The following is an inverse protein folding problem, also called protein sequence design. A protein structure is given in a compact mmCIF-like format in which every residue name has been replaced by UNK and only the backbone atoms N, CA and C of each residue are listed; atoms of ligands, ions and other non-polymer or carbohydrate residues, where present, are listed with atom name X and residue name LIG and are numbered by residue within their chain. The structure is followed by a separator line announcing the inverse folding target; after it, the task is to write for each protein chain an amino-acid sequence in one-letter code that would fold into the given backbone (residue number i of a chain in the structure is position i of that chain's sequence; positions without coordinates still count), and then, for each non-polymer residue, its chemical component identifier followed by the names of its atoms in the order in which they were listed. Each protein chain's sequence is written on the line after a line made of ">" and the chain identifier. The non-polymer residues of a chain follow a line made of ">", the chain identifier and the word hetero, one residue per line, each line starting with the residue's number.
data_IF_854068808161
#
_entry.id   IF_854068808161
#
_cell.length_a   1.000
_cell.length_b   1.000
_cell.length_c   1.000
_cell.angle_alpha   90.00
_cell.angle_beta   90.00
_cell.angle_gamma   90.00
#
_symmetry.space_group_name_H-M   'P 1'
#
loop_
_entity.id
_entity.type
_entity.pdbx_description
1 polymer ?
#
# COMPACT_ATOMS: atom_id res chain seq x y z
N UNK A 1 -12.80 -6.91 13.09
CA UNK A 1 -11.26 -6.54 12.88
C UNK A 1 -10.41 -6.33 11.05
N UNK A 2 -9.89 -5.45 11.04
CA UNK A 2 -8.84 -5.99 9.34
C UNK A 2 -7.40 -6.34 10.15
N UNK A 3 -7.14 -7.45 9.98
CA UNK A 3 -5.61 -7.95 10.13
C UNK A 3 -5.16 -7.83 8.55
N UNK A 4 -3.91 -6.86 8.93
CA UNK A 4 -2.60 -6.72 7.73
C UNK A 4 -1.77 -7.53 8.27
N UNK A 5 -1.23 -8.52 8.31
CA UNK A 5 0.47 -9.05 7.89
C UNK A 5 1.58 -8.77 7.44
N UNK A 6 2.83 -8.83 7.59
CA UNK A 6 3.74 -8.50 6.50
C UNK A 6 4.67 -9.79 6.98
N UNK A 7 4.98 -10.66 6.03
CA UNK A 7 5.81 -11.55 5.83
C UNK A 7 6.92 -11.16 5.16
N UNK A 8 8.54 -11.10 5.10
CA UNK A 8 9.38 -10.60 4.39
C UNK A 8 9.65 -11.98 3.52
N UNK A 9 10.38 -12.13 2.09
CA UNK A 9 10.57 -12.54 0.92
C UNK A 9 11.77 -13.00 1.62
N UNK A 10 12.06 -13.97 1.51
CA UNK A 10 13.52 -15.29 2.05
C UNK A 10 13.58 -15.77 0.87
N UNK A 11 13.09 -15.90 -0.37
CA UNK A 11 13.28 -16.98 -1.46
C UNK A 11 12.91 -15.95 -2.63
N UNK A 12 14.14 -16.81 -3.58
CA UNK A 12 14.05 -15.71 -4.80
C UNK A 12 13.50 -16.39 -6.05
N UNK A 13 13.13 -17.69 -6.26
CA UNK A 13 12.00 -18.63 -6.73
C UNK A 13 10.86 -18.86 -6.72
N UNK A 14 9.64 -17.87 -6.87
CA UNK A 14 8.63 -17.19 -6.31
C UNK A 14 7.97 -17.94 -7.64
N UNK A 15 6.25 -18.25 -7.43
CA UNK A 15 5.36 -17.97 -8.06
C UNK A 15 4.64 -17.13 -8.48
N UNK A 16 4.58 -15.93 -8.78
CA UNK A 16 3.97 -14.71 -9.13
C UNK A 16 2.44 -14.82 -9.73
N UNK A 17 1.40 -14.72 -9.47
CA UNK A 17 -0.30 -14.37 -10.20
C UNK A 17 -0.02 -12.78 -9.93
N UNK A 18 -0.92 -12.53 -11.12
CA UNK A 18 -1.02 -11.13 -11.27
C UNK A 18 -2.03 -10.72 -12.37
N UNK A 19 -3.03 -9.37 -11.95
CA UNK A 19 -3.75 -8.72 -12.79
C UNK A 19 -4.11 -7.73 -12.84
N UNK A 20 -4.53 -6.97 -13.74
CA UNK A 20 -4.69 -5.66 -13.74
C UNK A 20 -6.18 -5.16 -13.52
N UNK A 21 -6.55 -4.26 -12.58
CA UNK A 21 -8.59 -3.83 -12.32
C UNK A 21 -8.22 -2.13 -12.32
N UNK A 22 -9.16 -1.66 -12.74
CA UNK A 22 -9.53 -0.11 -12.63
C UNK A 22 -9.82 -0.22 -10.95
N UNK A 23 -9.51 0.79 -10.16
CA UNK A 23 -10.07 1.12 -8.79
C UNK A 23 -10.50 2.84 -9.08
N UNK A 24 -11.18 3.29 -8.10
CA UNK A 24 -11.08 4.84 -7.95
C UNK A 24 -10.31 5.29 -8.12
N UNK A 25 -8.91 5.01 -7.61
CA UNK A 25 -7.26 6.05 -7.70
C UNK A 25 -6.58 5.44 -9.25
N UNK A 26 -7.46 4.78 -9.92
CA UNK A 26 -6.67 4.52 -10.92
C UNK A 26 -6.70 3.25 -11.24
N UNK A 27 -5.99 2.65 -12.66
CA UNK A 27 -5.78 1.46 -13.04
C UNK A 27 -4.56 0.71 -11.96
N UNK A 28 -4.49 -0.66 -11.53
CA UNK A 28 -3.59 -0.90 -10.56
C UNK A 28 -3.17 -2.27 -11.18
N UNK A 29 -1.78 -3.01 -11.21
CA UNK A 29 -1.20 -4.12 -10.88
C UNK A 29 -1.03 -4.62 -9.82
N UNK A 30 -1.38 -5.72 -9.22
CA UNK A 30 -1.88 -6.13 -7.78
C UNK A 30 -0.83 -7.89 -8.22
N UNK A 31 -0.06 -8.01 -7.64
CA UNK A 31 0.30 -9.19 -7.79
C UNK A 31 0.41 -9.81 -6.58
N UNK A 32 0.50 -11.69 -6.16
CA UNK A 32 1.00 -12.32 -5.40
C UNK A 32 1.18 -13.27 -5.42
N UNK A 33 1.47 -14.02 -4.38
CA UNK A 33 2.74 -15.30 -3.95
C UNK A 33 1.67 -16.55 -3.62
N UNK A 34 1.81 -17.18 -3.20
CA UNK A 34 0.82 -18.34 -2.77
C UNK A 34 0.85 -17.44 -0.84
N UNK A 35 2.00 -17.17 -0.46
CA UNK A 35 1.76 -16.64 0.38
C UNK A 35 0.85 -14.82 0.97
N UNK A 36 0.66 -14.41 -0.02
CA UNK A 36 0.37 -13.17 0.12
C UNK A 36 0.48 -12.02 -1.16
N UNK A 37 -0.02 -10.89 -0.93
CA UNK A 37 0.38 -9.90 -2.31
C UNK A 37 1.54 -9.61 -1.66
N UNK A 38 2.73 -9.32 -2.55
CA UNK A 38 4.07 -9.27 -3.04
C UNK A 38 4.25 -8.31 -3.16
N UNK A 39 3.32 -7.15 -4.54
CA UNK A 39 2.99 -5.95 -5.07
C UNK A 39 1.88 -5.12 -5.26
N UNK A 40 1.57 -3.92 -5.22
CA UNK A 40 0.26 -3.36 -5.79
C UNK A 40 0.90 -2.11 -6.19
N UNK A 41 0.74 -1.22 -7.59
CA UNK A 41 1.31 0.06 -8.01
C UNK A 41 0.12 0.13 -9.04
N UNK A 42 0.23 1.48 -9.29
CA UNK A 42 -0.49 2.43 -9.85
C UNK A 42 0.01 2.06 -11.24
N UNK A 43 -0.76 1.85 -12.31
CA UNK A 43 -0.35 1.52 -14.12
C UNK A 43 -0.43 2.73 -14.48
N UNK A 44 0.10 3.65 -13.91
CA UNK A 44 -0.15 5.38 -14.88
C UNK A 44 0.05 5.67 -16.61
N UNK A 45 0.78 5.01 -17.05
CA UNK A 45 1.76 5.01 -18.15
C UNK A 45 1.13 4.06 -18.99
N UNK A 46 1.70 2.83 -18.83
CA UNK A 46 1.49 1.49 -19.51
C UNK A 46 1.28 -0.01 -18.45
N UNK A 47 0.80 -0.86 -18.93
CA UNK A 47 0.68 -2.20 -17.83
C UNK A 47 1.99 -2.98 -18.64
N UNK A 48 2.60 -2.68 -19.69
CA UNK A 48 4.22 -3.12 -19.76
C UNK A 48 4.60 -2.58 -18.63
N UNK A 49 4.75 -1.09 -18.69
CA UNK A 49 5.88 -0.58 -17.82
C UNK A 49 5.82 -0.79 -16.08
N UNK A 50 4.10 -1.23 -15.97
CA UNK A 50 3.96 -1.77 -14.33
C UNK A 50 4.38 -2.74 -14.28
N UNK A 51 4.35 -3.86 -15.13
CA UNK A 51 4.78 -5.26 -14.77
C UNK A 51 6.23 -5.72 -14.88
N UNK A 52 6.94 -4.37 -15.46
CA UNK A 52 8.17 -4.26 -16.14
C UNK A 52 9.35 -3.97 -14.35
N UNK A 53 8.37 -2.76 -13.64
CA UNK A 53 8.54 -2.70 -12.09
C UNK A 53 8.79 -3.62 -11.09
N UNK A 54 7.51 -4.45 -11.19
CA UNK A 54 7.47 -5.84 -10.60
C UNK A 54 8.45 -6.77 -10.99
N UNK A 55 8.91 -7.10 -12.09
CA UNK A 55 9.76 -8.29 -12.93
C UNK A 55 11.03 -7.54 -12.21
N UNK A 56 11.72 -6.30 -12.56
CA UNK A 56 12.56 -5.52 -11.71
C UNK A 56 13.14 -6.32 -10.25
N UNK A 57 11.84 -6.24 -9.63
CA UNK A 57 11.46 -6.36 -7.89
C UNK A 57 12.00 -7.78 -7.24
N UNK A 58 11.23 -8.67 -8.68
CA UNK A 58 11.31 -10.47 -8.43
C UNK A 58 11.71 -11.01 -9.64
N UNK A 59 13.26 -10.74 -10.17
CA UNK A 59 13.58 -11.11 -11.81
C UNK A 59 13.52 -12.59 -11.96
N UNK A 60 13.60 -13.58 -11.29
CA UNK A 60 13.83 -14.90 -11.09
C UNK A 60 12.22 -15.74 -10.54
N UNK A 61 11.16 -14.77 -10.28
CA UNK A 61 9.86 -15.53 -10.53
C UNK A 61 9.40 -15.92 -11.92
N UNK A 62 8.55 -16.73 -11.64
CA UNK A 62 7.66 -17.39 -12.70
C UNK A 62 6.25 -16.77 -12.79
N UNK A 63 5.64 -16.06 -13.92
CA UNK A 63 4.70 -15.15 -13.63
C UNK A 63 3.58 -15.69 -14.75
N UNK A 64 2.46 -15.97 -13.83
CA UNK A 64 1.23 -16.11 -14.70
C UNK A 64 -0.17 -14.48 -14.64
N UNK A 65 -0.13 -14.82 -15.71
CA UNK A 65 -1.32 -13.64 -15.36
C UNK A 65 -2.82 -13.91 -15.54
N UNK A 66 -3.22 -14.45 -14.21
CA UNK A 66 -3.92 -14.95 -13.60
C UNK A 66 -4.97 -14.11 -12.58
N UNK A 67 -5.83 -13.81 -12.27
CA UNK A 67 -6.58 -13.24 -11.65
C UNK A 67 -6.90 -14.37 -10.46
N UNK A 68 -6.68 -13.97 -8.86
CA UNK A 68 -6.72 -14.66 -7.72
C UNK A 68 -7.20 -14.16 -6.95
N UNK A 69 -7.94 -14.64 -5.36
CA UNK A 69 -8.86 -14.67 -4.70
C UNK A 69 -8.05 -13.54 -3.59
N UNK A 70 -6.32 -13.66 -3.33
CA UNK A 70 -6.05 -12.63 -2.45
C UNK A 70 -6.08 -11.17 -3.45
N UNK A 71 -5.75 -11.14 -4.49
CA UNK A 71 -5.86 -9.90 -5.54
C UNK A 71 -7.44 -9.53 -5.12
N UNK A 72 -8.54 -10.43 -5.24
CA UNK A 72 -9.99 -9.95 -4.88
C UNK A 72 -9.78 -9.20 -3.86
N UNK A 73 -9.18 -10.28 -2.73
CA UNK A 73 -9.06 -9.53 -0.96
C UNK A 73 -8.53 -8.10 -1.09
N UNK A 74 -7.52 -7.71 -1.96
CA UNK A 74 -6.71 -6.63 -1.84
C UNK A 74 -7.99 -5.51 -2.80
N UNK A 75 -8.30 -5.85 -3.68
CA UNK A 75 -9.37 -4.82 -4.19
C UNK A 75 -10.61 -4.40 -3.56
N UNK A 76 -11.20 -5.45 -2.56
CA UNK A 76 -12.16 -5.10 -1.52
C UNK A 76 -12.18 -4.38 -0.80
N UNK A 77 -10.98 -4.20 -0.24
CA UNK A 77 -10.77 -3.54 1.30
C UNK A 77 -9.80 -2.23 0.04
N UNK A 78 -9.37 -1.55 -1.18
CA UNK A 78 -9.52 -0.54 -1.79
C UNK A 78 -11.07 0.19 -1.77
N UNK A 79 -11.82 -1.00 -2.09
CA UNK A 79 -13.08 -0.30 -2.30
C UNK A 79 -13.71 0.35 -0.81
N UNK A 80 -13.06 -0.68 0.09
CA UNK A 80 -13.46 -0.14 1.31
C UNK A 80 -13.68 -1.49 2.76
N UNK A 81 -14.01 -2.28 2.05
CA UNK A 81 -14.69 -3.43 2.87
C UNK A 81 -13.19 -3.81 3.76
N UNK A 82 -13.77 -4.65 4.77
CA UNK A 82 -12.78 -4.94 5.27
C UNK A 82 -12.41 -7.03 5.06
N UNK A 83 -10.74 -7.34 4.92
CA UNK A 83 -10.65 -8.21 4.83
C UNK A 83 -9.10 -8.70 5.69
N UNK A 84 -8.92 -10.07 5.95
CA UNK A 84 -8.06 -10.34 6.41
C UNK A 84 -6.71 -10.50 5.42
N UNK A 85 -5.86 -9.86 5.09
CA UNK A 85 -4.66 -10.24 4.08
C UNK A 85 -2.64 -10.19 4.82
N UNK A 86 -2.50 -10.90 4.23
CA UNK A 86 -0.92 -10.90 4.21
C UNK A 86 -0.23 -10.38 3.04
N UNK A 87 0.63 -9.84 3.15
CA UNK A 87 1.84 -9.00 2.53
C UNK A 87 2.73 -9.75 2.51
N UNK A 88 3.44 -10.14 1.58
CA UNK A 88 4.68 -11.34 1.47
C UNK A 88 6.01 -10.37 0.63
N UNK A 89 6.92 -9.31 0.84
CA UNK A 89 7.31 -8.37 0.43
C UNK A 89 8.60 -8.55 0.78
N UNK A 90 9.47 -7.76 -0.58
CA UNK A 90 11.29 -7.99 -0.42
C UNK A 90 11.11 -6.72 0.45
N UNK A 91 12.18 -6.59 1.90
CA UNK A 91 12.45 -5.81 2.50
C UNK A 91 13.47 -5.87 3.44
N UNK A 92 14.11 -4.65 3.83
CA UNK A 92 15.11 -4.45 5.19
C UNK A 92 14.40 -4.39 6.33
N UNK A 93 15.32 -4.94 7.19
CA UNK A 93 14.79 -4.84 8.67
C UNK A 93 13.95 -3.63 9.13
N UNK A 94 14.84 -2.51 8.60
CA UNK A 94 14.09 -1.36 8.51
C UNK A 94 12.72 -1.00 8.23
N UNK A 95 12.99 -1.06 6.64
CA UNK A 95 11.38 -0.87 5.83
C UNK A 95 10.23 -1.50 6.51
N UNK A 96 10.99 -3.29 6.61
CA UNK A 96 9.45 -3.58 7.57
C UNK A 96 9.19 -2.90 8.41
N UNK A 97 9.91 -2.75 10.22
CA UNK A 97 9.65 -1.87 11.14
C UNK A 97 8.84 -0.26 11.08
N UNK A 98 9.14 0.30 9.58
CA UNK A 98 8.35 1.29 9.19
C UNK A 98 7.00 0.65 8.67
N UNK A 99 7.21 -0.21 7.78
CA UNK A 99 5.55 -0.42 7.58
C UNK A 99 4.88 -0.71 8.11
N UNK A 100 5.58 -1.97 9.04
CA UNK A 100 4.52 -2.13 10.30
C UNK A 100 3.71 -1.16 10.98
N UNK A 101 4.92 0.08 11.01
CA UNK A 101 3.96 1.63 11.35
C UNK A 101 2.81 1.49 10.69
N UNK A 102 2.97 1.88 9.99
CA UNK A 102 2.08 2.03 9.19
C UNK A 102 0.96 1.52 9.04
N UNK A 103 0.87 0.32 8.50
CA UNK A 103 -0.62 -0.75 8.81
C UNK A 103 -1.42 -0.35 9.88
N UNK A 104 -0.55 0.29 10.94
CA UNK A 104 -1.41 0.34 12.17
C UNK A 104 -1.77 1.90 12.45
N UNK A 105 -1.56 2.88 11.09
CA UNK A 105 -2.02 4.14 11.06
C UNK A 105 -3.77 3.78 10.74
N UNK A 106 -4.52 4.16 11.49
CA UNK A 106 -6.05 4.22 11.48
C UNK A 106 -6.20 4.65 10.05
N UNK A 107 -7.18 4.48 9.28
CA UNK A 107 -8.09 5.29 8.33
C UNK A 107 -8.32 7.05 8.38
N UNK A 108 -8.15 7.93 7.68
CA UNK A 108 -8.48 9.15 7.88
C UNK A 108 -7.64 9.74 8.59
N UNK A 109 -6.35 9.17 9.39
CA UNK A 109 -5.83 10.04 10.49
C UNK A 109 -4.57 9.72 9.37
N UNK A 110 -3.40 11.03 9.52
CA UNK A 110 -2.35 11.46 8.86
C UNK A 110 -1.33 11.37 9.99
N UNK A 111 0.00 11.12 9.30
CA UNK A 111 1.03 11.13 10.63
C UNK A 111 2.14 12.09 9.54
N UNK A 112 2.74 13.41 10.36
CA UNK A 112 4.12 13.59 9.85
C UNK A 112 5.39 12.73 9.91
N UNK A 113 6.14 12.71 9.23
CA UNK A 113 7.44 12.21 8.72
C UNK A 113 8.40 12.03 9.69
N UNK A 114 8.49 13.43 10.34
CA UNK A 114 9.04 13.32 11.75
C UNK A 114 8.48 12.74 13.04
N UNK A 115 6.82 12.69 13.29
CA UNK A 115 6.17 11.91 13.93
C UNK A 115 6.42 10.68 13.79
N UNK A 116 6.49 9.98 12.68
CA UNK A 116 6.34 8.77 12.26
C UNK A 116 7.80 7.82 13.04
N UNK A 117 8.60 9.09 12.66
CA UNK A 117 10.65 8.71 12.67
C UNK A 117 10.67 8.96 14.40
N UNK A 118 9.58 9.71 15.25
CA UNK A 118 10.02 9.71 16.63
C UNK A 118 11.45 10.50 16.84
N UNK A 119 12.34 10.84 15.84
CA UNK A 119 13.44 11.60 15.64
C UNK A 119 13.51 12.40 14.23
N UNK A 120 13.54 13.75 14.72
CA UNK A 120 14.09 14.47 13.32
C UNK A 120 15.21 14.15 12.39
N UNK A 121 16.30 13.66 13.18
CA UNK A 121 17.40 13.03 12.79
C UNK A 121 16.98 11.66 11.77
N UNK A 122 16.02 11.02 12.21
CA UNK A 122 15.90 10.03 11.35
C UNK A 122 14.73 9.81 10.20
N UNK A 123 13.94 11.48 10.36
CA UNK A 123 12.87 11.73 9.57
C UNK A 123 13.50 11.39 7.48
N UNK A 124 14.48 11.54 7.10
CA UNK A 124 15.11 11.35 6.29
C UNK A 124 15.29 10.00 5.95
N UNK A 125 15.57 8.87 6.61
CA UNK A 125 15.86 7.42 6.64
C UNK A 125 13.97 7.23 6.13
N UNK A 126 13.58 7.47 7.12
CA UNK A 126 12.02 7.10 7.40
C UNK A 126 11.23 7.26 6.22
N UNK A 127 11.20 8.84 5.82
CA UNK A 127 11.05 8.85 4.08
C UNK A 127 11.34 8.20 3.29
N UNK A 128 12.76 7.60 3.19
CA UNK A 128 12.88 7.14 2.13
C UNK A 128 12.03 5.59 1.86
N UNK A 129 12.53 4.61 3.04
CA UNK A 129 11.48 3.35 3.85
C UNK A 129 10.44 3.99 3.39
N UNK A 130 9.74 5.07 3.11
CA UNK A 130 7.69 5.20 3.04
C UNK A 130 7.85 4.88 1.60
N UNK A 131 8.91 5.84 1.16
CA UNK A 131 8.66 5.87 -0.67
C UNK A 131 9.34 4.27 -1.31
N UNK A 132 9.64 3.46 0.02
CA UNK A 132 9.85 2.12 -1.04
C UNK A 132 9.02 1.15 -0.82
N UNK A 133 8.10 1.31 -0.41
CA UNK A 133 6.71 0.97 0.25
C UNK A 133 5.87 -0.29 -1.71
N UNK A 134 6.06 -1.42 -1.59
CA UNK A 134 5.79 -2.08 -2.85
C UNK A 134 4.01 -2.29 -3.31
N UNK A 135 3.67 -2.06 -1.92
CA UNK A 135 2.15 -2.18 -1.50
C UNK A 135 1.80 -0.92 -1.43
N UNK A 136 1.03 -0.22 -2.63
CA UNK A 136 0.02 0.63 -2.77
C UNK A 136 -0.92 0.63 -1.96
N UNK A 137 -1.43 1.49 -1.20
CA UNK A 137 -2.73 1.56 -0.47
C UNK A 137 -2.94 0.93 1.13
N UNK A 138 -2.82 -0.36 0.89
CA UNK A 138 -2.34 -1.52 1.88
C UNK A 138 -1.10 -1.33 2.92
N UNK A 139 -0.34 -0.94 2.46
CA UNK A 139 0.51 0.09 3.12
C UNK A 139 0.46 1.16 2.70
N UNK A 140 -0.11 1.73 4.12
CA UNK A 140 -1.11 3.32 3.76
C UNK A 140 0.08 4.03 3.81
N UNK A 141 1.53 4.56 3.34
CA UNK A 141 2.53 5.50 3.32
C UNK A 141 1.59 6.95 2.60
N UNK A 142 0.23 7.07 2.02
CA UNK A 142 -0.35 7.79 1.82
C UNK A 142 -0.65 8.54 3.07
N UNK A 143 -0.78 8.22 4.47
CA UNK A 143 -1.30 8.56 5.53
C UNK A 143 0.04 9.59 6.24
N UNK A 144 1.12 9.71 5.46
CA UNK A 144 2.33 10.23 5.99
C UNK A 144 2.94 11.64 5.12
N UNK A 145 2.41 12.44 5.64
CA UNK A 145 2.28 14.20 5.20
C UNK A 145 3.77 15.10 5.73
N UNK A 146 4.55 16.14 4.93
CA UNK A 146 5.02 17.31 5.89
C UNK A 146 4.46 17.74 6.97
N UNK A 147 5.64 17.83 8.29
CA UNK A 147 5.04 18.51 9.00
C UNK A 147 4.21 19.91 9.59
N UNK A 148 4.56 20.54 7.96
CA UNK A 148 3.64 21.60 7.90
C UNK A 148 2.14 21.59 7.72
N UNK A 149 2.07 20.48 7.13
CA UNK A 149 0.56 20.08 7.00
C UNK A 149 0.04 19.81 5.12
N UNK A 150 1.66 20.26 4.49
CA UNK A 150 1.22 19.69 3.25
C UNK A 150 1.58 18.46 2.91
N UNK A 151 0.54 17.65 1.90
CA UNK A 151 0.19 16.59 1.46
C UNK A 151 1.69 15.82 0.96
N UNK A 152 2.69 16.82 0.70
CA UNK A 152 3.81 16.11 0.00
C UNK A 152 3.98 15.53 -1.12
N UNK A 153 5.05 14.80 -1.36
CA UNK A 153 5.28 13.84 -3.01
C UNK A 153 4.62 12.42 -2.64
N UNK A 154 4.28 11.85 -3.45
CA UNK A 154 3.80 10.38 -3.17
C UNK A 154 4.68 9.76 -4.53
N UNK A 155 4.84 8.33 -4.32
CA UNK A 155 5.45 7.42 -5.41
C UNK A 155 4.40 7.33 -6.56
N UNK A 156 3.02 7.89 -6.28
CA UNK A 156 2.18 7.77 -7.59
C UNK A 156 1.48 9.06 -7.89
N UNK A 157 1.87 10.32 -7.19
CA UNK A 157 1.51 11.48 -7.83
C UNK A 157 0.82 11.61 -6.62
N UNK A 158 1.13 12.86 -6.22
CA UNK A 158 0.63 14.01 -5.10
C UNK A 158 -0.88 14.02 -5.40
N UNK A 159 -1.47 13.89 -6.44
CA UNK A 159 -3.02 14.04 -6.51
C UNK A 159 -3.93 12.71 -6.02
N UNK A 160 -3.13 11.95 -6.60
CA UNK A 160 -3.77 10.26 -6.01
C UNK A 160 -3.50 10.21 -4.61
N UNK A 161 -2.36 10.78 -3.46
CA UNK A 161 -2.37 10.82 -2.09
C UNK A 161 -3.59 11.52 -1.55
N UNK A 162 -3.86 12.66 -2.20
CA UNK A 162 -4.42 14.02 -1.39
C UNK A 162 -6.25 13.03 -1.41
N UNK A 163 -6.67 12.47 -3.06
CA UNK A 163 -7.53 11.78 -2.99
C UNK A 163 -8.05 10.63 -2.12
N UNK A 164 -6.79 9.75 -1.83
CA UNK A 164 -7.17 8.65 -1.42
C UNK A 164 -7.11 9.09 0.36
N UNK A 165 -6.95 10.27 1.17
CA UNK A 165 -6.80 10.82 2.07
C UNK A 165 -7.92 11.68 2.46
N UNK A 166 -9.06 12.45 1.52
CA UNK A 166 -9.79 13.08 1.80
C UNK A 166 -11.62 11.51 1.16
N UNK A 167 -10.74 10.39 0.42
CA UNK A 167 -11.47 9.43 0.63
C UNK A 167 -11.83 8.66 1.75
N UNK A 168 -10.69 8.11 2.67
CA UNK A 168 -10.48 7.74 3.69
C UNK A 168 -11.62 8.79 4.86
N UNK A 169 -11.47 10.04 4.91
CA UNK A 169 -12.00 11.08 5.63
C UNK A 169 -13.64 11.19 5.51
N UNK A 170 -13.88 10.82 4.35
CA UNK A 170 -15.09 11.17 4.02
C UNK A 170 -15.96 9.62 4.73
N UNK A 171 -15.52 8.48 4.33
CA UNK A 171 -16.08 7.30 5.26
C UNK A 171 -16.10 7.73 6.31
N UNK A 172 -14.87 7.96 7.50
CA UNK A 172 -15.15 8.25 8.57
C UNK A 172 -16.38 8.98 8.94
N UNK A 173 -16.76 10.03 8.61
CA UNK A 173 -17.71 10.87 9.07
C UNK A 173 -18.87 10.07 9.03
N UNK A 174 -19.22 9.55 6.99
CA UNK A 174 -20.40 8.77 7.17
C UNK A 174 -21.32 7.66 8.16
N UNK A 175 -19.80 7.03 8.45
CA UNK A 175 -20.06 5.90 9.50
C UNK A 175 -20.37 6.73 10.74
N UNK A 176 -19.85 7.18 11.30
CA UNK A 176 -19.25 8.21 12.39
C UNK A 176 -21.25 8.74 12.34
N UNK A 177 -21.79 9.45 11.63
CA UNK A 177 -23.21 9.43 11.31
C UNK A 177 -24.26 8.31 11.15
N UNK A 178 -24.00 6.69 10.77
CA UNK A 178 -24.36 6.29 10.89
C UNK A 178 -24.78 5.35 12.07
N UNK A 179 -23.36 5.57 13.09
CA UNK A 179 -23.69 5.15 14.42
C UNK A 179 -24.30 5.80 15.53
N UNK A 180 -24.53 7.32 14.96
CA UNK A 180 -25.25 8.25 15.93
C UNK A 180 -26.45 8.10 15.73
N UNK A 181 -27.21 7.77 14.50
CA UNK A 181 -28.78 7.59 14.24
C UNK A 181 -29.16 6.19 14.14
N UNK A 182 -28.56 5.24 14.97
CA UNK A 182 -28.91 3.74 15.44
C UNK A 182 -29.02 3.38 16.84
#
# INVERSE_FOLDING_TARGET
>A
MKTISIIPVEEDNLTISYSFANTRFGKVLIAATETGICYMAFADETENEAFALLHNQFPDAVYGNIKDDLQQAALRILEGESADITLHVKCTPFQLAIWKKLINLPAGKVLSYTALAGDVKLARAVGTAVAANPVAYLIPCHRVIKSNGEVGNYHWGSDRKAAMIKWENKKQITNELATNNS
#
